data_IF_505433977543
#
_entry.id   IF_505433977543
#
_cell.length_a   1.000
_cell.length_b   1.000
_cell.length_c   1.000
_cell.angle_alpha   90.00
_cell.angle_beta   90.00
_cell.angle_gamma   90.00
#
_symmetry.space_group_name_H-M   'P 1'
#
loop_
_entity.id
_entity.type
_entity.pdbx_description
1 polymer ?
#
# COMPACT_ATOMS: atom_id res chain seq x y z
N UNK A 1 26.28 -34.95 -26.87
CA UNK A 1 26.75 -33.83 -26.35
C UNK A 1 25.21 -33.18 -25.80
N UNK A 2 25.39 -32.89 -24.72
CA UNK A 2 24.16 -32.99 -23.49
C UNK A 2 23.97 -31.33 -23.30
N UNK A 3 22.80 -30.87 -23.59
CA UNK A 3 22.88 -29.46 -23.22
C UNK A 3 21.92 -29.48 -22.16
N UNK A 4 23.42 -28.61 -21.28
CA UNK A 4 22.53 -28.25 -19.80
C UNK A 4 21.15 -27.14 -19.97
N UNK A 5 20.35 -27.81 -19.34
CA UNK A 5 19.45 -26.52 -18.79
C UNK A 5 19.61 -25.59 -17.98
N UNK A 6 19.49 -24.26 -18.57
CA UNK A 6 19.98 -23.64 -17.35
C UNK A 6 18.96 -23.13 -16.70
N UNK A 7 18.23 -23.59 -15.48
CA UNK A 7 17.60 -23.26 -14.54
C UNK A 7 17.86 -21.49 -13.79
N UNK A 8 17.22 -20.72 -14.76
CA UNK A 8 17.00 -19.22 -14.16
C UNK A 8 16.49 -19.59 -12.98
N UNK A 9 16.80 -18.76 -12.22
CA UNK A 9 16.63 -18.37 -10.69
C UNK A 9 15.29 -17.73 -10.87
N UNK A 10 13.92 -18.24 -11.21
CA UNK A 10 12.89 -16.99 -10.71
C UNK A 10 13.27 -16.91 -9.11
N UNK A 11 13.65 -15.42 -8.96
CA UNK A 11 12.88 -15.05 -7.71
C UNK A 11 11.63 -14.65 -7.66
N UNK A 12 11.52 -15.68 -6.54
CA UNK A 12 9.74 -15.45 -6.37
C UNK A 12 10.06 -13.69 -6.11
N UNK A 13 9.39 -12.63 -6.55
CA UNK A 13 9.32 -11.69 -6.08
C UNK A 13 8.54 -11.34 -4.81
N UNK A 14 9.11 -10.83 -3.60
CA UNK A 14 8.51 -10.52 -2.29
C UNK A 14 6.74 -10.19 -2.69
N UNK A 15 5.96 -10.73 -2.65
CA UNK A 15 4.50 -10.01 -3.27
C UNK A 15 4.22 -9.47 -1.99
N UNK A 16 4.30 -10.18 -1.15
CA UNK A 16 3.84 -9.18 -0.02
C UNK A 16 4.63 -7.62 0.31
N UNK A 17 3.87 -6.63 0.72
CA UNK A 17 4.52 -6.15 1.27
C UNK A 17 5.50 -5.22 2.36
N UNK A 18 6.36 -5.40 2.25
CA UNK A 18 7.67 -4.99 3.53
C UNK A 18 7.66 -3.45 4.21
N UNK A 19 7.01 -3.67 5.34
CA UNK A 19 6.52 -2.42 6.09
C UNK A 19 7.23 -2.24 7.07
N UNK A 20 7.73 -1.31 7.82
CA UNK A 20 8.78 -0.76 8.99
C UNK A 20 7.84 0.34 9.19
N UNK A 21 7.26 0.66 10.79
CA UNK A 21 7.01 1.21 11.64
C UNK A 21 7.91 2.15 12.86
N UNK A 22 7.91 3.00 12.48
CA UNK A 22 8.53 4.04 13.67
C UNK A 22 7.28 5.18 14.27
N UNK A 23 6.91 4.69 15.60
CA UNK A 23 6.13 5.39 17.10
C UNK A 23 6.88 6.55 17.06
N UNK A 24 7.80 6.90 17.36
CA UNK A 24 8.83 7.25 18.17
C UNK A 24 8.43 9.04 18.27
N UNK A 25 7.65 9.32 17.12
CA UNK A 25 7.64 11.03 16.61
C UNK A 25 5.81 10.97 17.18
N UNK A 26 5.06 9.68 17.39
CA UNK A 26 4.32 10.30 17.54
C UNK A 26 3.57 11.26 18.47
N UNK A 27 3.25 12.25 18.79
CA UNK A 27 2.48 13.40 19.54
C UNK A 27 1.02 13.65 18.73
N UNK A 28 0.58 14.06 20.52
CA UNK A 28 0.56 14.38 21.50
C UNK A 28 0.38 12.70 22.34
N UNK A 29 -0.15 11.56 21.62
CA UNK A 29 -0.08 10.56 22.38
C UNK A 29 0.48 9.85 21.86
N UNK A 30 0.78 8.90 22.94
CA UNK A 30 2.18 7.42 22.60
C UNK A 30 1.17 6.84 22.26
N UNK A 31 1.76 6.30 21.06
CA UNK A 31 1.01 4.75 20.26
C UNK A 31 1.18 3.89 21.57
N UNK A 32 0.32 3.05 22.33
CA UNK A 32 0.20 1.59 22.82
C UNK A 32 1.05 0.91 21.58
N UNK A 33 1.96 -0.58 22.30
CA UNK A 33 2.03 -1.58 21.53
C UNK A 33 1.64 -2.55 21.02
N UNK A 34 0.13 -2.49 21.49
CA UNK A 34 -1.29 -3.48 20.83
C UNK A 34 -1.55 -2.56 19.50
N UNK A 35 -1.66 -0.91 20.04
CA UNK A 35 -1.86 -0.47 18.62
C UNK A 35 -0.90 -0.24 17.43
N UNK A 36 0.57 -0.41 17.60
CA UNK A 36 1.15 -0.35 17.03
C UNK A 36 1.20 -1.12 16.04
N UNK A 37 1.35 -2.56 16.51
CA UNK A 37 1.15 -4.28 16.31
C UNK A 37 -0.37 -3.79 14.96
N UNK A 38 -1.20 -3.50 16.08
CA UNK A 38 -2.42 -3.41 14.65
C UNK A 38 -2.05 -2.28 13.73
N UNK A 39 -1.99 -1.07 13.10
CA UNK A 39 -1.04 -0.12 12.39
C UNK A 39 -0.54 -1.40 11.70
N UNK A 40 0.88 -1.72 12.05
CA UNK A 40 1.87 -1.95 10.75
C UNK A 40 0.88 -3.47 10.09
N UNK A 41 0.02 -4.39 11.18
CA UNK A 41 -1.08 -5.11 10.68
C UNK A 41 -1.48 -4.68 9.09
N UNK A 42 -2.30 -3.82 9.73
CA UNK A 42 -3.86 -3.42 8.87
C UNK A 42 -3.18 -2.17 7.76
N UNK A 43 -2.24 -1.68 7.83
CA UNK A 43 -0.95 -0.52 6.76
C UNK A 43 -0.55 -1.92 5.87
N UNK A 44 0.09 -2.73 6.21
CA UNK A 44 0.45 -3.80 5.33
C UNK A 44 -0.63 -4.61 4.76
N UNK A 45 -1.50 -5.10 5.02
CA UNK A 45 -2.83 -5.24 4.60
C UNK A 45 -3.41 -4.70 3.64
N UNK A 46 -3.40 -3.02 3.69
CA UNK A 46 -4.21 -2.61 2.92
C UNK A 46 -3.17 -2.16 1.88
N UNK A 47 -2.17 -1.61 1.57
CA UNK A 47 -1.25 -1.98 0.49
C UNK A 47 -1.64 -3.57 -0.61
N UNK A 48 -1.51 -4.78 0.02
CA UNK A 48 -1.64 -6.00 -0.05
C UNK A 48 -2.69 -5.59 -1.24
N UNK A 49 -3.46 -5.58 -0.63
CA UNK A 49 -5.17 -5.38 -1.27
C UNK A 49 -5.13 -4.52 -2.10
N UNK A 50 -4.34 -3.33 -2.01
CA UNK A 50 -4.26 -2.55 -3.25
C UNK A 50 -3.94 -2.64 -4.34
N UNK A 51 -2.51 -3.59 -3.84
CA UNK A 51 -2.13 -4.15 -5.43
C UNK A 51 -2.82 -4.95 -6.26
N UNK A 52 -3.63 -6.24 -5.09
CA UNK A 52 -4.47 -7.07 -5.84
C UNK A 52 -5.52 -6.41 -6.52
N UNK A 53 -6.21 -5.15 -6.17
CA UNK A 53 -7.48 -4.80 -6.80
C UNK A 53 -6.95 -4.35 -8.33
N UNK A 54 -5.96 -3.24 -8.34
CA UNK A 54 -5.28 -2.91 -9.15
C UNK A 54 -4.67 -4.09 -10.69
N UNK A 55 -3.97 -5.48 -9.67
CA UNK A 55 -3.82 -6.59 -10.51
C UNK A 55 -5.15 -7.04 -11.26
N UNK A 56 -6.22 -7.21 -10.91
CA UNK A 56 -7.43 -8.00 -10.97
C UNK A 56 -7.97 -7.47 -11.54
N UNK A 57 -7.94 -5.91 -11.79
CA UNK A 57 -9.30 -4.88 -12.32
C UNK A 57 -10.52 -4.99 -11.12
N UNK A 58 -10.64 -5.32 -10.10
CA UNK A 58 -11.65 -6.07 -8.95
C UNK A 58 -11.37 -4.93 -7.65
N UNK A 59 -12.59 -4.41 -7.59
CA UNK A 59 -12.85 -4.12 -6.45
C UNK A 59 -13.27 -4.22 -4.89
N UNK A 60 -13.34 -5.73 -4.73
CA UNK A 60 -13.47 -6.50 -4.09
C UNK A 60 -12.84 -6.35 -2.72
N UNK A 61 -11.51 -6.28 -3.14
CA UNK A 61 -10.44 -6.45 -2.37
C UNK A 61 -10.14 -4.91 -1.53
N UNK A 62 -10.77 -4.10 -2.22
CA UNK A 62 -10.65 -2.74 -1.69
C UNK A 62 -11.81 -2.47 -0.54
N UNK A 63 -12.37 -3.02 -0.33
CA UNK A 63 -13.61 -3.16 0.84
C UNK A 63 -12.80 -3.26 2.31
N UNK A 64 -12.95 -2.57 3.29
CA UNK A 64 -12.69 -3.24 4.79
C UNK A 64 -11.36 -2.34 5.26
N UNK A 65 -10.80 -2.29 4.23
CA UNK A 65 -9.55 -1.16 4.82
C UNK A 65 -9.15 0.23 4.27
N UNK A 66 -10.10 0.22 3.54
CA UNK A 66 -9.84 1.94 2.72
C UNK A 66 -11.52 2.15 3.23
N UNK A 67 -11.63 3.72 3.85
CA UNK A 67 -12.81 4.19 4.02
C UNK A 67 -12.93 6.12 3.21
N UNK A 68 -14.01 6.48 3.34
CA UNK A 68 -14.21 7.94 3.21
C UNK A 68 -13.30 8.19 1.72
N UNK A 69 -12.62 9.48 1.59
CA UNK A 69 -12.12 9.75 0.04
C UNK A 69 -11.19 8.63 -0.47
N UNK A 70 -10.22 8.05 0.54
CA UNK A 70 -9.60 7.15 -0.24
C UNK A 70 -10.29 5.95 -1.15
N UNK A 71 -11.00 5.77 -0.16
CA UNK A 71 -12.00 4.20 -0.69
C UNK A 71 -12.49 4.65 -2.08
N UNK A 72 -13.36 6.04 -1.99
CA UNK A 72 -13.93 6.26 -3.50
C UNK A 72 -13.00 6.81 -4.51
N UNK A 73 -11.92 7.57 -4.28
CA UNK A 73 -10.86 7.82 -5.10
C UNK A 73 -10.09 6.32 -5.64
N UNK A 74 -9.47 5.42 -4.74
CA UNK A 74 -9.38 3.91 -5.14
C UNK A 74 -10.07 3.35 -6.25
N UNK A 75 -11.24 2.71 -5.62
CA UNK A 75 -12.49 2.46 -6.72
C UNK A 75 -12.49 3.34 -8.02
N UNK A 76 -12.62 4.77 -8.01
CA UNK A 76 -12.74 5.25 -9.11
C UNK A 76 -10.84 4.66 -10.09
N UNK A 77 -9.73 4.82 -9.44
CA UNK A 77 -8.71 4.15 -10.29
C UNK A 77 -8.86 2.88 -10.77
N UNK A 78 -9.22 2.05 -10.19
CA UNK A 78 -9.68 0.45 -10.45
C UNK A 78 -10.85 0.37 -11.37
N UNK A 79 -11.89 1.46 -11.74
CA UNK A 79 -12.64 1.51 -12.11
C UNK A 79 -12.09 2.06 -13.78
N UNK A 80 -11.18 3.44 -13.58
CA UNK A 80 -10.93 3.88 -14.96
C UNK A 80 -9.77 2.59 -15.59
N UNK A 81 -8.67 2.10 -14.82
CA UNK A 81 -8.02 1.59 -15.44
C UNK A 81 -8.64 0.18 -16.60
N UNK A 82 -9.75 -0.90 -15.44
CA UNK A 82 -10.78 -1.83 -16.08
C UNK A 82 -10.97 -0.91 -17.12
N UNK A 83 -11.67 -0.07 -17.15
CA UNK A 83 -12.40 0.27 -18.24
C UNK A 83 -11.31 0.38 -19.82
N UNK A 84 -10.04 1.17 -19.78
CA UNK A 84 -9.00 1.26 -20.43
C UNK A 84 -8.66 0.03 -20.74
N UNK A 85 -8.87 -1.27 -20.51
CA UNK A 85 -8.16 -2.29 -20.81
C UNK A 85 -7.09 -2.90 -20.20
N UNK A 86 -6.55 -1.94 -19.52
CA UNK A 86 -5.42 -1.54 -18.27
C UNK A 86 -5.34 -2.49 -17.14
N UNK A 87 -3.99 -3.10 -16.35
CA UNK A 87 -4.10 -3.22 -15.06
C UNK A 87 -2.98 -2.95 -14.94
N UNK A 88 -2.55 -2.83 -13.36
CA UNK A 88 -1.39 -2.33 -13.08
C UNK A 88 -0.77 -3.01 -11.58
N UNK A 89 0.61 -3.40 -11.80
CA UNK A 89 0.98 -4.38 -11.03
C UNK A 89 2.01 -3.58 -10.25
N UNK A 90 2.32 -3.82 -8.66
CA UNK A 90 2.87 -3.70 -8.02
C UNK A 90 3.96 -4.56 -8.00
N UNK A 91 4.80 -4.68 -7.31
CA UNK A 91 6.57 -5.55 -7.20
C UNK A 91 7.29 -4.54 -5.86
N UNK A 92 7.99 -5.18 -5.28
CA UNK A 92 9.13 -5.04 -4.57
C UNK A 92 9.06 -4.38 -3.52
N UNK A 93 7.80 -4.06 -3.16
CA UNK A 93 6.98 -3.33 -1.98
C UNK A 93 7.62 -3.24 -0.63
N UNK A 94 8.39 -1.60 -0.55
CA UNK A 94 8.83 -1.05 0.74
C UNK A 94 8.70 0.08 1.35
N UNK A 95 8.22 0.02 2.28
CA UNK A 95 7.57 1.01 3.32
C UNK A 95 8.22 1.50 4.29
N UNK A 96 8.88 2.73 4.69
CA UNK A 96 9.41 3.46 6.18
C UNK A 96 7.81 4.54 5.97
N UNK A 97 7.92 3.97 7.78
CA UNK A 97 6.47 4.81 7.99
C UNK A 97 6.80 5.22 9.52
N UNK A 98 6.72 6.29 9.86
CA UNK A 98 6.47 7.28 10.56
C UNK A 98 5.08 7.67 11.10
N UNK A 99 4.61 7.39 12.06
CA UNK A 99 3.83 7.74 13.03
C UNK A 99 4.20 9.26 13.30
N UNK A 100 3.33 10.36 13.25
CA UNK A 100 4.09 11.86 13.22
C UNK A 100 2.56 12.33 14.31
N UNK A 101 1.47 11.90 14.38
CA UNK A 101 0.19 12.64 14.90
C UNK A 101 -0.34 11.36 15.26
N UNK A 102 -0.97 10.91 16.96
CA UNK A 102 -1.81 10.37 17.37
C UNK A 102 -2.48 11.50 18.20
N UNK A 103 -3.99 11.68 18.07
CA UNK A 103 -4.88 12.10 18.24
C UNK A 103 -5.09 11.80 20.00
N UNK A 104 -5.51 12.96 21.07
CA UNK A 104 -5.54 12.44 22.33
C UNK A 104 -6.59 11.32 22.56
N UNK A 105 -7.42 11.65 21.70
CA UNK A 105 -8.71 10.43 21.98
C UNK A 105 -8.47 9.09 21.44
N UNK A 106 -7.56 8.95 20.27
CA UNK A 106 -7.12 7.54 19.97
C UNK A 106 -7.92 7.18 18.78
N UNK A 107 -8.53 8.13 18.03
CA UNK A 107 -9.17 7.99 16.93
C UNK A 107 -8.96 8.68 15.68
N UNK A 108 -7.98 8.96 15.50
CA UNK A 108 -7.32 9.45 14.34
C UNK A 108 -5.77 9.42 14.36
N UNK A 109 -4.88 8.70 13.40
CA UNK A 109 -3.63 8.69 13.56
C UNK A 109 -2.79 9.34 12.37
N UNK A 110 -2.27 9.90 12.01
CA UNK A 110 -0.90 10.61 10.58
C UNK A 110 -0.18 9.57 10.64
N UNK A 111 0.28 9.26 9.79
CA UNK A 111 1.72 8.40 8.92
C UNK A 111 2.45 9.03 8.13
N UNK A 112 3.32 9.28 8.17
CA UNK A 112 4.08 9.62 6.96
C UNK A 112 5.35 8.78 6.25
N UNK A 113 4.63 7.88 4.96
CA UNK A 113 4.99 6.91 4.69
C UNK A 113 6.32 7.09 3.40
N UNK A 114 7.33 6.64 3.25
CA UNK A 114 8.28 6.88 1.92
C UNK A 114 7.95 5.29 1.67
N UNK A 115 7.52 5.24 0.08
CA UNK A 115 7.02 3.79 0.05
C UNK A 115 7.82 4.26 -1.55
N UNK A 116 8.59 2.72 -1.44
CA UNK A 116 9.20 2.55 -2.70
C UNK A 116 8.81 0.75 -3.53
N UNK A 117 8.54 0.91 -4.76
CA UNK A 117 8.02 -0.18 -5.51
C UNK A 117 8.69 -0.16 -6.98
N UNK A 118 8.29 -1.14 -7.92
CA UNK A 118 8.25 -1.31 -9.04
C UNK A 118 6.95 -1.28 -9.26
N UNK A 119 6.40 -0.53 -10.00
CA UNK A 119 5.40 -0.35 -10.80
C UNK A 119 5.42 -0.95 -12.26
N UNK A 120 4.41 -1.13 -12.51
CA UNK A 120 3.85 -1.80 -14.08
C UNK A 120 2.53 -1.88 -14.61
N UNK A 121 2.72 -1.29 -15.90
CA UNK A 121 1.00 -0.92 -16.18
C UNK A 121 1.08 -2.56 -17.84
N UNK A 122 0.35 -2.58 -17.77
CA UNK A 122 -0.08 -3.77 -18.46
C UNK A 122 -1.26 -3.60 -19.22
N UNK A 123 -1.04 -4.07 -20.64
CA UNK A 123 -2.42 -4.71 -21.80
C UNK A 123 -2.07 -5.99 -21.86
N UNK A 124 -3.28 -6.67 -21.48
CA UNK A 124 -2.97 -8.08 -20.64
C UNK A 124 -1.59 -8.52 -20.28
N UNK A 125 -1.31 -9.67 -20.49
CA UNK A 125 0.00 -9.83 -19.99
C UNK A 125 1.49 -8.99 -20.48
N UNK A 126 1.24 -7.91 -21.60
CA UNK A 126 2.41 -7.35 -21.90
C UNK A 126 2.48 -5.97 -21.03
N UNK A 127 3.91 -5.67 -20.69
CA UNK A 127 4.35 -4.20 -19.94
C UNK A 127 4.15 -3.35 -21.51
N UNK A 128 3.97 -2.36 -21.13
CA UNK A 128 3.87 -1.57 -21.64
C UNK A 128 4.32 0.07 -20.61
N UNK A 129 4.46 0.05 -19.97
CA UNK A 129 5.46 0.67 -18.88
C UNK A 129 5.69 0.09 -17.69
N UNK A 130 7.12 0.43 -17.25
CA UNK A 130 7.39 0.08 -16.06
C UNK A 130 8.94 1.00 -15.98
N UNK A 131 8.45 0.97 -14.09
CA UNK A 131 9.35 2.42 -13.45
C UNK A 131 9.77 1.72 -12.17
N UNK A 132 10.72 2.80 -11.51
CA UNK A 132 10.81 2.25 -10.31
C UNK A 132 10.55 3.30 -9.69
N UNK A 133 9.98 3.25 -8.57
CA UNK A 133 9.17 4.51 -7.69
C UNK A 133 9.43 4.87 -6.28
N UNK A 134 10.01 6.22 -6.26
CA UNK A 134 9.30 6.59 -4.82
C UNK A 134 8.63 7.64 -4.40
N UNK A 135 7.82 7.30 -3.73
CA UNK A 135 6.68 8.25 -3.25
C UNK A 135 6.70 8.37 -1.89
N UNK A 136 6.49 9.92 -1.58
CA UNK A 136 6.16 9.98 -0.07
C UNK A 136 4.57 10.51 -0.16
N UNK A 137 3.98 9.40 0.75
CA UNK A 137 2.48 9.77 1.17
C UNK A 137 2.71 10.22 2.70
N UNK A 138 1.28 10.97 2.99
CA UNK A 138 0.63 11.65 4.36
C UNK A 138 -0.80 10.66 4.04
N UNK A 139 -0.82 10.04 5.03
CA UNK A 139 -1.84 8.69 5.13
C UNK A 139 -2.68 9.50 6.97
N UNK A 140 -3.96 9.55 6.88
CA UNK A 140 -4.52 9.48 7.77
C UNK A 140 -5.29 8.05 8.00
N UNK A 141 -5.14 7.44 9.06
CA UNK A 141 -6.06 6.16 9.35
C UNK A 141 -6.90 6.61 10.97
N UNK A 142 -7.90 5.78 10.97
CA UNK A 142 -8.64 5.72 12.29
C UNK A 142 -9.06 4.25 12.21
N UNK A 143 -9.52 3.96 13.83
CA UNK A 143 -10.16 2.83 13.98
C UNK A 143 -11.25 2.63 13.48
N UNK A 144 -11.90 1.36 12.89
CA UNK A 144 -13.12 0.79 12.43
C UNK A 144 -13.53 -0.27 13.88
N UNK A 145 -14.13 -1.32 12.97
CA UNK A 145 -14.82 -2.42 13.80
C UNK A 145 -13.56 -3.05 14.86
N UNK A 146 -12.77 -3.54 13.86
CA UNK A 146 -11.71 -4.64 14.20
C UNK A 146 -10.50 -4.37 13.56
N UNK A 147 -10.36 -2.96 12.98
CA UNK A 147 -8.52 -2.82 11.95
C UNK A 147 -8.48 -1.48 12.10
N UNK A 148 -7.45 -0.81 11.58
CA UNK A 148 -7.49 0.56 11.36
C UNK A 148 -7.83 0.32 9.96
N UNK A 149 -8.38 1.31 9.71
CA UNK A 149 -8.84 1.57 8.12
C UNK A 149 -7.90 3.08 7.53
N UNK A 150 -7.55 3.12 6.25
CA UNK A 150 -7.20 4.07 5.33
C UNK A 150 -8.34 5.20 5.06
N UNK A 151 -8.30 6.36 5.67
CA UNK A 151 -9.38 7.34 5.13
C UNK A 151 -8.91 8.04 4.08
N UNK A 152 -7.43 8.43 4.35
CA UNK A 152 -6.59 9.25 3.28
C UNK A 152 -5.45 8.58 3.07
N UNK A 153 -4.91 8.79 1.80
CA UNK A 153 -3.53 8.47 1.22
C UNK A 153 -2.94 9.50 0.19
N UNK A 154 -2.42 10.37 -0.05
CA UNK A 154 -1.62 11.16 -0.45
C UNK A 154 -0.30 11.64 -1.07
N UNK A 155 -0.43 11.56 -2.05
CA UNK A 155 0.90 11.61 -2.29
C UNK A 155 1.64 13.03 -2.30
N UNK A 156 3.11 13.43 -1.31
CA UNK A 156 3.17 14.48 -1.63
C UNK A 156 4.81 14.52 -1.83
N UNK A 157 5.71 15.99 -2.32
CA UNK A 157 6.67 16.13 -2.65
C UNK A 157 8.00 15.72 -1.75
N UNK A 158 7.49 16.03 -0.31
CA UNK A 158 8.30 16.01 0.88
C UNK A 158 7.44 15.99 1.77
N UNK A 159 8.03 15.43 2.83
CA UNK A 159 7.69 15.86 4.29
C UNK A 159 7.53 16.82 4.99
#
# INVERSE_FOLDING_TARGET
MTLALAVGNLKAADTSPQVTLNVTKAAPRTVELLTQRALLRDYKFAWANLAQALESNSMESLNGLFAGTANTWLKGKVSTQRLSGLSSRYSNQSHKVDAVFYAPEGDVIELHDTAEYDYQVLDGSKSIHSEHAVVHYVVLMTPGADRWVVRQLQAVQHF
#
